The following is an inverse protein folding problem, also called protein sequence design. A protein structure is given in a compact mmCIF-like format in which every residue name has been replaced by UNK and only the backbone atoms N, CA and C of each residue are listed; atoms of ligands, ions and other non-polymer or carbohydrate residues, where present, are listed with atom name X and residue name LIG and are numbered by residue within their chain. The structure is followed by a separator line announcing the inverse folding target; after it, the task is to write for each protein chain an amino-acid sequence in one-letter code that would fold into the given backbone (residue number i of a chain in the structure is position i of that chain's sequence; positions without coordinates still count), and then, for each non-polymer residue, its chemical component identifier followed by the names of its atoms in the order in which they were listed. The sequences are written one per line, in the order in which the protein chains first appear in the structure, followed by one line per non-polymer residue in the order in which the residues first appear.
data_IF_417682033196
#
_entry.id   IF_417682033196
#
_cell.length_a   1.000
_cell.length_b   1.000
_cell.length_c   1.000
_cell.angle_alpha   90.00
_cell.angle_beta   90.00
_cell.angle_gamma   90.00
#
_symmetry.space_group_name_H-M   'P 1'
#
loop_
_entity.id
_entity.type
_entity.pdbx_description
1 polymer ?
#
# COMPACT_ATOMS: atom_id res chain seq x y z
N UNK A 1 -22.16 6.54 10.20
CA UNK A 1 -20.74 6.29 9.83
C UNK A 1 -20.12 7.43 9.05
N UNK A 2 -19.26 7.75 9.47
CA UNK A 2 -18.47 9.15 9.30
C UNK A 2 -18.09 8.74 7.66
N UNK A 3 -18.32 10.32 7.43
CA UNK A 3 -18.54 10.42 5.66
C UNK A 3 -16.93 10.34 5.17
N UNK A 4 -15.81 10.86 6.26
CA UNK A 4 -14.58 11.02 5.77
C UNK A 4 -13.92 9.54 5.99
N UNK A 5 -14.12 8.95 6.46
CA UNK A 5 -13.57 7.45 6.43
C UNK A 5 -14.15 6.66 5.32
N UNK A 6 -15.50 7.15 4.68
CA UNK A 6 -15.64 6.15 3.77
C UNK A 6 -15.44 6.67 2.44
N UNK A 7 -15.06 7.96 2.51
CA UNK A 7 -14.67 8.70 1.30
C UNK A 7 -13.14 8.14 0.95
N UNK A 8 -12.22 8.36 2.05
CA UNK A 8 -10.87 7.24 2.31
C UNK A 8 -11.02 5.83 1.59
N UNK A 9 -11.59 5.29 2.24
CA UNK A 9 -11.66 3.56 1.77
C UNK A 9 -11.68 3.86 0.51
N UNK A 10 -13.15 4.71 0.03
CA UNK A 10 -13.00 4.38 -1.64
C UNK A 10 -11.65 4.81 -2.35
N UNK A 11 -11.14 5.77 -1.62
CA UNK A 11 -10.49 6.20 -2.28
C UNK A 11 -8.99 5.61 -2.51
N UNK A 12 -8.57 4.89 -1.61
CA UNK A 12 -7.42 3.68 -1.03
C UNK A 12 -8.22 2.56 -2.23
N UNK A 13 -9.20 2.02 -2.44
CA UNK A 13 -9.83 0.87 -3.47
C UNK A 13 -9.60 1.35 -4.32
N UNK A 14 -9.35 2.74 -5.23
CA UNK A 14 -9.05 3.44 -6.55
C UNK A 14 -7.57 3.34 -6.64
N UNK A 15 -6.87 3.60 -5.64
CA UNK A 15 -5.17 3.47 -5.74
C UNK A 15 -4.98 1.94 -5.80
N UNK A 16 -5.36 0.83 -5.09
CA UNK A 16 -5.45 -0.62 -5.02
C UNK A 16 -5.78 -1.01 -6.56
N UNK A 17 -6.90 -0.91 -6.67
CA UNK A 17 -7.40 -0.96 -8.59
C UNK A 17 -6.31 -1.04 -9.26
N UNK A 18 -5.69 0.59 -9.39
CA UNK A 18 -5.02 1.28 -9.88
C UNK A 18 -3.52 0.66 -10.27
N UNK A 19 -3.05 0.12 -8.59
CA UNK A 19 -2.32 -0.62 -9.25
C UNK A 19 -2.06 -1.90 -9.92
N UNK A 20 -3.00 -3.09 -8.99
CA UNK A 20 -3.19 -4.16 -9.87
C UNK A 20 -3.27 -4.31 -11.31
N UNK A 21 -3.98 -3.12 -11.81
CA UNK A 21 -4.01 -2.83 -13.66
C UNK A 21 -2.91 -2.87 -13.94
N UNK A 22 -1.49 -2.18 -13.09
CA UNK A 22 -0.66 -1.48 -14.03
C UNK A 22 0.43 -3.16 -13.62
N UNK A 23 0.01 -3.92 -12.82
CA UNK A 23 1.40 -5.06 -12.52
C UNK A 23 0.40 -5.94 -13.51
N UNK A 24 -1.13 -6.06 -14.27
CA UNK A 24 -1.50 -7.43 -14.55
C UNK A 24 -1.26 -7.31 -15.86
N UNK A 25 -0.63 -6.60 -16.92
CA UNK A 25 -0.04 -6.59 -17.98
C UNK A 25 1.30 -6.66 -18.09
N UNK A 26 1.83 -7.07 -17.36
CA UNK A 26 3.29 -7.63 -16.94
C UNK A 26 3.57 -9.57 -16.96
N UNK A 27 2.36 -9.98 -16.75
CA UNK A 27 1.90 -11.79 -17.35
C UNK A 27 3.36 -12.60 -15.89
N UNK A 28 3.61 -12.00 -15.17
CA UNK A 28 4.53 -12.26 -14.03
C UNK A 28 3.59 -12.46 -12.83
N UNK A 29 3.74 -13.93 -12.47
CA UNK A 29 2.65 -14.59 -11.41
C UNK A 29 3.20 -13.61 -9.74
N UNK A 30 4.73 -14.31 -9.92
CA UNK A 30 4.82 -13.62 -8.53
C UNK A 30 4.48 -11.94 -7.99
N UNK A 31 5.07 -11.34 -9.29
CA UNK A 31 4.36 -9.76 -9.21
C UNK A 31 2.93 -9.68 -8.85
N UNK A 32 2.10 -10.57 -9.27
CA UNK A 32 0.63 -10.53 -9.14
C UNK A 32 0.11 -10.42 -7.74
N UNK A 33 0.89 -12.17 -7.22
CA UNK A 33 0.68 -12.31 -5.84
C UNK A 33 1.13 -11.66 -4.79
N UNK A 34 2.02 -10.82 -5.10
CA UNK A 34 2.94 -10.09 -4.51
C UNK A 34 1.93 -8.87 -4.31
N UNK A 35 1.62 -8.19 -5.39
CA UNK A 35 0.53 -7.36 -5.40
C UNK A 35 -0.86 -7.55 -4.90
N UNK A 36 -1.63 -8.76 -5.14
CA UNK A 36 -2.68 -9.19 -4.56
C UNK A 36 -2.85 -9.05 -2.90
N UNK A 37 -1.58 -9.62 -2.70
CA UNK A 37 -1.41 -9.84 -0.80
C UNK A 37 -1.18 -8.15 -0.50
N UNK A 38 -0.26 -7.42 -1.23
CA UNK A 38 -0.81 -6.11 -0.45
C UNK A 38 -2.40 -5.19 -0.88
N UNK A 39 -2.76 -5.89 -2.05
CA UNK A 39 -4.20 -4.94 -1.56
C UNK A 39 -5.52 -6.24 -0.31
N UNK A 40 -4.88 -7.54 -0.17
CA UNK A 40 -5.73 -8.07 0.63
C UNK A 40 -5.54 -7.28 1.99
N UNK A 41 -4.31 -6.15 2.22
CA UNK A 41 -3.68 -5.58 3.33
C UNK A 41 -4.37 -4.40 3.49
N UNK A 42 -4.71 -3.66 2.56
CA UNK A 42 -4.79 -2.42 2.34
C UNK A 42 -7.13 -2.47 2.52
N UNK A 43 -7.25 -3.58 2.04
CA UNK A 43 -9.27 -3.79 1.91
C UNK A 43 -9.31 -4.14 4.10
N UNK A 44 -8.29 -4.69 4.13
CA UNK A 44 -8.18 -5.35 5.92
C UNK A 44 -8.29 -3.79 6.56
N UNK A 45 -7.31 -3.17 6.25
CA UNK A 45 -7.34 -1.33 6.86
C UNK A 45 -8.32 -0.75 6.63
N UNK A 46 -8.86 -0.66 5.46
CA UNK A 46 -10.25 0.09 5.09
C UNK A 46 -11.51 -0.82 6.18
N UNK A 47 -11.76 -2.00 6.07
CA UNK A 47 -12.14 -2.66 7.10
C UNK A 47 -12.31 -1.97 8.80
N UNK A 48 -11.21 -2.07 8.87
CA UNK A 48 -11.17 -1.89 10.08
C UNK A 48 -11.22 -0.13 10.43
N UNK A 49 -10.96 0.62 9.50
CA UNK A 49 -11.38 1.79 9.77
C UNK A 49 -12.88 2.49 9.59
N UNK A 50 -13.45 1.35 8.73
CA UNK A 50 -15.02 1.61 8.77
C UNK A 50 -15.81 0.85 9.98
N UNK A 51 -14.97 0.15 10.46
CA UNK A 51 -15.45 -0.36 12.00
C UNK A 51 -15.57 0.48 12.76
N UNK A 52 -14.38 1.27 13.05
CA UNK A 52 -13.89 2.21 14.46
C UNK A 52 -13.21 4.26 13.31
N UNK A 53 -14.27 4.72 12.87
CA UNK A 53 -13.87 5.42 12.20
C UNK A 53 -13.09 6.45 13.11
N UNK A 54 -13.10 6.51 14.34
CA UNK A 54 -12.31 7.49 14.88
C UNK A 54 -10.83 7.21 15.17
N UNK A 55 -10.55 6.44 14.54
CA UNK A 55 -9.05 5.87 13.71
C UNK A 55 -8.70 6.68 12.75
N UNK A 56 -9.75 7.47 11.91
CA UNK A 56 -9.37 7.96 10.59
C UNK A 56 -7.85 8.98 10.82
N UNK A 57 -7.48 9.54 11.80
CA UNK A 57 -6.17 10.18 11.53
C UNK A 57 -4.75 9.70 11.30
N UNK A 58 -5.07 8.46 11.97
CA UNK A 58 -4.20 7.28 11.29
C UNK A 58 -4.23 6.80 10.39
N UNK A 59 -5.81 6.27 10.02
CA UNK A 59 -5.41 5.32 9.10
C UNK A 59 -5.04 6.52 7.65
N UNK A 60 -5.06 7.70 7.43
CA UNK A 60 -5.65 8.67 6.50
C UNK A 60 -3.95 9.07 6.01
N UNK A 61 -2.69 8.27 6.78
CA UNK A 61 -1.32 8.23 6.50
C UNK A 61 -0.83 7.21 5.38
N UNK A 62 -1.95 5.81 5.77
CA UNK A 62 -1.70 4.89 4.87
C UNK A 62 -2.33 4.79 3.76
N UNK A 63 -3.89 4.53 4.17
CA UNK A 63 -5.01 4.48 2.95
C UNK A 63 -4.45 6.13 1.99
N UNK A 64 -3.65 7.05 2.37
CA UNK A 64 -3.98 8.17 1.50
C UNK A 64 -2.48 8.69 0.91
N UNK A 65 -1.21 9.11 1.56
CA UNK A 65 0.10 9.36 1.17
C UNK A 65 1.02 8.52 0.48
N UNK A 66 0.91 7.10 1.88
CA UNK A 66 1.45 6.22 1.20
C UNK A 66 1.08 5.70 0.10
N UNK A 67 -0.54 5.41 -0.12
CA UNK A 67 -1.01 4.68 -0.92
C UNK A 67 -0.83 4.78 -2.33
N UNK A 68 -0.95 6.78 -2.30
CA UNK A 68 -0.83 7.65 -3.94
C UNK A 68 0.63 7.46 -4.38
N UNK A 69 1.53 7.18 -3.55
CA UNK A 69 3.24 6.83 -3.38
C UNK A 69 3.26 5.84 -3.86
N UNK A 70 2.84 4.61 -3.83
CA UNK A 70 2.95 3.03 -4.07
C UNK A 70 2.52 3.34 -5.90
N UNK A 71 1.07 3.79 -5.44
CA UNK A 71 0.35 3.64 -7.36
C UNK A 71 1.41 4.25 -8.06
N UNK A 72 2.01 5.27 -7.80
CA UNK A 72 3.32 5.91 -8.90
C UNK A 72 4.35 4.78 -8.80
N UNK A 73 4.74 4.54 -8.05
CA UNK A 73 5.81 3.95 -8.08
C UNK A 73 5.68 2.30 -8.91
N UNK A 74 4.41 2.12 -8.69
CA UNK A 74 4.29 0.78 -9.16
C UNK A 74 4.21 1.19 -11.11
N UNK A 75 2.93 2.16 -11.19
CA UNK A 75 2.85 2.77 -12.67
C UNK A 75 4.58 2.85 -13.31
N UNK A 76 5.37 3.49 -12.51
CA UNK A 76 7.02 3.29 -12.84
C UNK A 76 7.27 2.65 -12.92
N UNK A 77 7.37 1.40 -12.36
CA UNK A 77 8.13 -0.23 -12.45
C UNK A 77 7.51 -0.44 -13.50
N UNK A 78 6.45 -0.98 -13.56
CA UNK A 78 5.73 -1.57 -14.56
C UNK A 78 5.73 -0.80 -16.15
N UNK A 79 5.58 0.24 -16.56
CA UNK A 79 6.29 0.72 -17.44
C UNK A 79 7.60 0.82 -17.87
N UNK A 80 8.68 0.79 -16.56
CA UNK A 80 9.99 0.34 -16.75
C UNK A 80 10.36 -1.38 -17.18
N UNK A 81 9.73 -2.18 -15.85
CA UNK A 81 9.74 -3.73 -16.42
C UNK A 81 8.91 -4.00 -17.73
N UNK A 82 8.71 -3.81 -18.24
CA UNK A 82 7.86 -3.90 -20.00
C UNK A 82 9.02 -3.84 -20.99
N UNK A 83 9.72 -2.55 -20.99
CA UNK A 83 10.55 -2.25 -21.76
C UNK A 83 11.82 -2.52 -21.52
N UNK A 84 12.32 -3.02 -19.93
CA UNK A 84 13.55 -3.40 -20.15
C UNK A 84 13.46 -4.27 -18.80
N UNK A 85 12.88 -5.87 -18.80
CA UNK A 85 13.18 -6.79 -17.71
C UNK A 85 14.41 -6.65 -17.12
N UNK A 86 14.45 -6.31 -15.73
CA UNK A 86 15.83 -6.19 -15.01
C UNK A 86 15.22 -7.46 -13.92
N UNK A 87 16.16 -8.60 -13.40
CA UNK A 87 15.49 -8.99 -12.33
C UNK A 87 15.95 -8.73 -10.68
N UNK A 88 16.63 -7.08 -11.12
CA UNK A 88 17.42 -6.46 -9.68
C UNK A 88 15.95 -5.58 -9.63
N UNK A 89 15.36 -5.16 -10.54
CA UNK A 89 14.10 -3.99 -10.49
C UNK A 89 13.05 -4.78 -9.98
N UNK A 90 12.71 -6.22 -10.43
CA UNK A 90 11.94 -7.18 -9.94
C UNK A 90 11.84 -7.40 -8.60
N UNK A 91 12.90 -7.59 -8.22
CA UNK A 91 13.53 -8.15 -6.63
C UNK A 91 13.00 -6.69 -5.80
N UNK A 92 13.43 -5.74 -6.24
CA UNK A 92 13.37 -4.47 -5.49
C UNK A 92 11.56 -4.39 -5.20
N UNK A 93 11.08 -4.00 -6.10
CA UNK A 93 9.80 -4.38 -6.64
C UNK A 93 8.38 -5.20 -5.57
N UNK A 94 9.48 -6.54 -5.40
CA UNK A 94 8.80 -7.58 -4.65
C UNK A 94 9.04 -7.50 -2.88
N UNK A 95 10.10 -6.98 -3.04
CA UNK A 95 10.48 -6.29 -1.26
C UNK A 95 9.56 -5.39 -0.99
N UNK A 96 9.21 -4.53 -1.56
CA UNK A 96 8.47 -3.07 -1.33
C UNK A 96 7.53 -3.66 -0.81
N UNK A 97 7.02 -4.46 -2.05
CA UNK A 97 5.10 -5.10 -1.51
C UNK A 97 5.49 -6.08 -0.95
N UNK A 98 6.34 -6.37 0.00
CA UNK A 98 6.22 -7.37 0.74
C UNK A 98 6.55 -6.47 2.05
N UNK A 99 7.44 -5.44 2.30
CA UNK A 99 7.45 -4.31 3.34
C UNK A 99 6.32 -3.47 3.13
N UNK A 100 5.48 -3.37 2.38
CA UNK A 100 4.43 -2.29 2.36
C UNK A 100 3.16 -3.31 3.41
N UNK A 101 3.00 -4.87 2.68
CA UNK A 101 1.62 -5.57 2.76
C UNK A 101 2.00 -5.86 4.74
N UNK A 102 3.22 -6.05 5.08
CA UNK A 102 3.81 -6.17 7.04
C UNK A 102 3.37 -4.56 7.54
N UNK A 103 3.61 -3.76 6.89
CA UNK A 103 3.04 -2.70 7.74
C UNK A 103 1.50 -2.49 7.26
N UNK A 104 0.60 -2.36 6.53
CA UNK A 104 -0.16 -2.04 6.61
C UNK A 104 -1.03 -3.44 7.75
N UNK A 105 -0.46 -4.88 7.62
CA UNK A 105 -1.08 -5.63 8.56
C UNK A 105 -0.86 -4.85 9.89
N UNK A 106 0.43 -4.26 10.43
CA UNK A 106 0.81 -3.73 11.21
C UNK A 106 -0.29 -2.66 12.00
N UNK A 107 -0.70 -1.54 10.90
CA UNK A 107 -1.53 -0.66 10.94
C UNK A 107 -2.84 -1.48 11.30
N UNK A 108 -2.96 -2.40 10.95
CA UNK A 108 -4.84 -2.75 11.45
C UNK A 108 -4.53 -3.64 12.44
N UNK A 109 -3.47 -4.48 12.96
CA UNK A 109 -3.58 -4.87 14.27
C UNK A 109 -3.52 -3.56 15.17
N UNK A 110 -2.76 -2.50 15.30
CA UNK A 110 -2.23 -1.67 15.82
C UNK A 110 -3.54 -0.71 16.35
N UNK A 111 -4.42 -0.43 15.40
CA UNK A 111 -5.72 0.17 15.48
C UNK A 111 -6.70 -0.53 16.56
N UNK A 112 -6.05 -1.69 16.74
CA UNK A 112 -7.18 -2.72 17.88
C UNK A 112 -6.12 -2.24 19.26
N UNK A 113 -5.08 -1.93 19.23
CA UNK A 113 -4.19 -1.24 20.41
C UNK A 113 -3.90 -0.35 20.69
N UNK A 114 -3.63 0.13 22.00
CA UNK A 114 -3.84 1.67 21.75
C UNK A 114 -1.65 2.49 21.59
N UNK A 115 -0.83 2.03 20.52
CA UNK A 115 0.14 2.05 19.95
C UNK A 115 0.62 3.02 19.26
N UNK A 116 -0.09 4.54 19.60
CA UNK A 116 0.47 4.86 18.46
C UNK A 116 1.64 5.31 18.06
N UNK A 117 2.45 5.07 18.10
CA UNK A 117 4.26 5.95 18.59
C UNK A 117 4.70 4.51 17.49
N UNK A 118 4.81 3.49 17.41
CA UNK A 118 5.25 2.28 16.02
C UNK A 118 4.91 2.98 14.88
N UNK A 119 3.48 3.08 14.86
CA UNK A 119 3.38 3.66 13.24
C UNK A 119 3.73 4.32 12.68
N UNK A 120 4.01 5.80 13.70
CA UNK A 120 4.58 6.56 13.13
C UNK A 120 6.09 6.40 12.55
N UNK A 121 6.98 5.82 13.22
CA UNK A 121 8.13 5.16 13.19
C UNK A 121 8.07 4.60 11.70
N UNK A 122 7.24 3.62 11.55
CA UNK A 122 7.18 2.75 10.29
C UNK A 122 6.50 3.85 8.88
N UNK A 123 5.78 4.66 9.26
CA UNK A 123 5.42 5.05 7.97
C UNK A 123 6.51 6.30 7.45
N UNK A 124 7.12 6.43 8.47
CA UNK A 124 8.33 7.88 7.99
C UNK A 124 9.18 6.43 7.21
N UNK A 125 9.47 4.87 7.43
CA UNK A 125 10.14 4.32 6.86
C UNK A 125 9.84 3.95 5.54
N UNK A 126 8.42 3.55 5.52
CA UNK A 126 7.69 3.57 4.06
C UNK A 126 8.24 4.76 2.90
N UNK A 127 7.90 5.57 3.43
CA UNK A 127 8.52 6.95 2.52
C UNK A 127 9.28 7.02 2.13
N UNK A 128 10.27 6.84 3.26
CA UNK A 128 11.83 6.97 2.40
C UNK A 128 12.14 5.38 1.71
N UNK A 129 11.85 4.37 1.91
CA UNK A 129 12.01 3.72 1.13
C UNK A 129 10.74 3.69 0.08
N UNK A 130 10.12 4.12 -0.56
CA UNK A 130 9.16 5.09 -1.60
C UNK A 130 10.31 6.26 -2.35
N UNK A 131 11.20 6.93 -1.20
CA UNK A 131 11.57 7.63 -1.87
C UNK A 131 13.10 6.83 -2.75
N UNK A 132 13.40 6.16 -2.79
CA UNK A 132 14.41 5.27 -3.64
C UNK A 132 14.28 4.52 -4.52
N UNK A 133 12.70 4.55 -4.75
CA UNK A 133 12.46 4.40 -5.81
C UNK A 133 11.96 5.34 -7.08
N UNK A 134 12.05 6.51 -7.03
CA UNK A 134 12.03 7.71 -7.66
C UNK A 134 13.13 8.68 -8.35
#
# INVERSE_FOLDING_TARGET
ADIAARALAEEATRHVTAIEVAIAHLSDQELWDATAGFTAAVNRLEAALLAEPSNYRRAKRHLGQILIATEQMAKHFARHYAATPNPGTRRQFLDLMRALTEAYGRATTSYAEAGATALEVEAETLKELLRRYR
#
